data_IF_882795873951
#
_entry.id   IF_882795873951
#
_cell.length_a   1.000
_cell.length_b   1.000
_cell.length_c   1.000
_cell.angle_alpha   90.00
_cell.angle_beta   90.00
_cell.angle_gamma   90.00
#
_symmetry.space_group_name_H-M   'P 1'
#
loop_
_entity.id
_entity.type
_entity.pdbx_description
1 polymer ?
#
# COMPACT_ATOMS: atom_id res chain seq x y z
N UNK A 1 3.59 18.24 -10.99
CA UNK A 1 2.87 19.06 -11.97
C UNK A 1 3.93 19.96 -12.98
N UNK A 2 5.13 20.37 -12.18
CA UNK A 2 6.31 20.81 -12.32
C UNK A 2 7.41 19.82 -13.50
N UNK A 3 7.13 18.65 -13.43
CA UNK A 3 8.08 17.79 -14.08
C UNK A 3 7.65 17.82 -15.41
N UNK A 4 6.18 17.12 -15.61
CA UNK A 4 5.40 17.62 -16.98
C UNK A 4 5.83 18.85 -18.08
N UNK A 5 5.61 19.93 -17.44
CA UNK A 5 6.50 21.22 -17.71
C UNK A 5 7.28 21.37 -18.75
N UNK A 6 8.59 20.81 -17.98
CA UNK A 6 10.15 20.66 -18.57
C UNK A 6 9.71 19.61 -19.38
N UNK A 7 9.31 18.47 -19.37
CA UNK A 7 9.40 17.18 -20.44
C UNK A 7 8.86 18.19 -22.01
N UNK A 8 7.69 18.80 -22.18
CA UNK A 8 7.16 19.22 -23.02
C UNK A 8 7.77 20.53 -23.78
N UNK A 9 8.54 21.06 -22.86
CA UNK A 9 9.43 22.34 -22.89
C UNK A 9 10.53 21.97 -24.00
N UNK A 10 11.37 20.87 -23.72
CA UNK A 10 12.76 20.09 -24.55
C UNK A 10 11.80 19.64 -25.61
N UNK A 11 11.35 18.68 -25.62
CA UNK A 11 10.18 18.36 -26.63
C UNK A 11 10.16 19.10 -27.85
N UNK A 12 9.04 20.04 -27.39
CA UNK A 12 9.37 21.30 -28.48
C UNK A 12 10.59 22.53 -29.05
N UNK A 13 11.23 22.48 -28.07
CA UNK A 13 12.59 22.71 -28.41
C UNK A 13 13.02 22.00 -29.76
N UNK A 14 13.50 20.51 -29.06
CA UNK A 14 13.55 19.59 -30.18
C UNK A 14 13.10 19.15 -31.38
N UNK A 15 11.75 19.51 -31.06
CA UNK A 15 10.80 19.08 -32.79
C UNK A 15 11.06 20.74 -33.92
N UNK A 16 11.27 21.80 -33.09
CA UNK A 16 11.74 23.09 -33.77
C UNK A 16 13.42 23.01 -34.26
N UNK A 17 14.30 22.39 -33.77
CA UNK A 17 15.71 22.53 -34.13
C UNK A 17 16.35 21.67 -35.53
N UNK A 18 15.45 20.68 -35.37
CA UNK A 18 15.67 19.36 -36.12
C UNK A 18 14.80 20.23 -37.35
N UNK A 19 14.00 20.70 -38.13
CA UNK A 19 13.66 21.50 -39.58
C UNK A 19 14.70 21.93 -39.67
N UNK A 20 15.25 23.65 -38.88
CA UNK A 20 16.49 23.90 -39.19
C UNK A 20 17.94 23.40 -39.23
N UNK A 21 18.09 22.39 -38.65
CA UNK A 21 19.40 21.47 -38.88
C UNK A 21 19.24 20.80 -40.18
N UNK A 22 18.10 20.73 -40.38
CA UNK A 22 17.84 19.48 -41.77
C UNK A 22 17.92 20.49 -43.13
N UNK A 23 18.22 21.99 -42.82
CA UNK A 23 18.41 22.81 -44.20
C UNK A 23 19.74 22.61 -44.78
N UNK A 24 20.38 21.76 -44.11
CA UNK A 24 22.24 22.03 -44.23
C UNK A 24 22.67 20.34 -44.42
N UNK A 25 21.46 19.67 -45.00
CA UNK A 25 21.65 18.22 -45.21
C UNK A 25 21.03 17.78 -46.73
N UNK A 26 22.03 17.33 -47.49
CA UNK A 26 21.55 16.34 -48.45
C UNK A 26 20.33 15.81 -48.60
N UNK A 27 19.78 15.54 -49.40
CA UNK A 27 17.98 14.83 -49.64
C UNK A 27 18.12 13.60 -49.46
N UNK A 28 19.33 12.56 -49.81
CA UNK A 28 18.97 11.43 -49.09
C UNK A 28 19.23 11.02 -47.26
N UNK A 29 20.39 12.09 -46.79
CA UNK A 29 20.03 11.85 -45.23
C UNK A 29 19.36 12.31 -44.64
N UNK A 30 17.80 13.35 -45.16
CA UNK A 30 16.81 13.45 -44.45
C UNK A 30 16.09 13.03 -44.50
N UNK A 31 16.01 12.04 -44.82
CA UNK A 31 14.95 10.32 -44.83
C UNK A 31 15.46 9.80 -44.01
N UNK A 32 16.96 9.12 -43.63
CA UNK A 32 17.37 8.58 -43.03
C UNK A 32 17.17 8.68 -41.32
N UNK A 33 17.51 10.38 -41.46
CA UNK A 33 17.42 10.72 -39.97
C UNK A 33 15.92 10.99 -39.66
N UNK A 34 14.91 11.05 -40.34
CA UNK A 34 13.44 10.92 -40.21
C UNK A 34 13.24 9.07 -39.63
N UNK A 35 13.43 8.26 -40.49
CA UNK A 35 13.00 7.37 -40.26
C UNK A 35 13.77 6.56 -38.71
N UNK A 36 14.93 7.33 -38.38
CA UNK A 36 15.76 6.59 -37.55
C UNK A 36 14.88 7.39 -35.69
N UNK A 37 14.73 8.63 -36.18
CA UNK A 37 13.38 9.94 -35.55
C UNK A 37 12.18 8.97 -35.23
N UNK A 38 11.51 8.60 -36.27
CA UNK A 38 10.08 7.80 -35.67
C UNK A 38 10.87 6.61 -35.07
N UNK A 39 11.50 5.72 -35.41
CA UNK A 39 11.88 4.32 -34.31
C UNK A 39 12.25 4.65 -32.82
N UNK A 40 13.28 5.73 -32.99
CA UNK A 40 13.24 6.22 -31.64
C UNK A 40 12.28 6.70 -30.79
N UNK A 41 11.47 7.21 -31.25
CA UNK A 41 9.58 7.69 -31.11
C UNK A 41 8.97 6.26 -30.43
N UNK A 42 8.77 5.68 -31.21
CA UNK A 42 8.39 4.72 -30.49
C UNK A 42 9.31 3.75 -29.77
N UNK A 43 10.39 3.39 -30.00
CA UNK A 43 11.19 2.96 -28.43
C UNK A 43 11.15 3.32 -27.57
N UNK A 44 10.86 4.67 -27.21
CA UNK A 44 10.96 5.77 -26.06
C UNK A 44 9.39 5.98 -25.62
N UNK A 45 8.40 5.86 -26.64
CA UNK A 45 6.83 5.92 -25.81
C UNK A 45 6.31 4.39 -25.58
N UNK A 46 7.02 3.65 -26.51
CA UNK A 46 7.07 1.98 -25.73
C UNK A 46 7.71 1.73 -24.38
N UNK A 47 9.02 1.91 -24.24
CA UNK A 47 9.58 2.36 -22.91
C UNK A 47 9.16 3.00 -21.40
N UNK A 48 8.77 4.35 -22.15
CA UNK A 48 7.63 4.75 -21.20
C UNK A 48 6.65 3.93 -20.55
N UNK A 49 5.43 3.53 -21.30
CA UNK A 49 4.57 2.64 -21.31
C UNK A 49 5.02 1.79 -20.75
N UNK A 50 5.99 0.72 -20.77
CA UNK A 50 6.80 -0.33 -19.88
C UNK A 50 6.88 0.06 -18.53
N UNK A 51 7.82 1.40 -18.29
CA UNK A 51 7.93 2.22 -17.25
C UNK A 51 6.96 2.29 -15.78
N UNK A 52 6.06 3.18 -16.79
CA UNK A 52 4.78 3.75 -16.06
C UNK A 52 3.60 2.47 -15.53
N UNK A 53 3.84 1.47 -15.52
CA UNK A 53 3.40 0.22 -15.26
C UNK A 53 1.80 0.07 -16.20
N UNK A 54 2.04 0.57 -17.66
CA UNK A 54 0.94 -0.11 -18.18
C UNK A 54 0.51 -1.25 -18.28
N UNK A 55 1.52 -1.93 -18.20
CA UNK A 55 1.29 -3.54 -18.26
C UNK A 55 0.48 -3.70 -16.56
N UNK A 56 0.48 -3.70 -15.54
CA UNK A 56 -0.18 -3.61 -14.46
C UNK A 56 -1.85 -3.08 -14.64
N UNK A 57 -1.78 -2.30 -15.26
CA UNK A 57 -3.06 -1.39 -16.32
C UNK A 57 -4.09 -2.44 -16.56
N UNK A 58 -3.31 -2.92 -17.74
CA UNK A 58 -3.81 -4.13 -18.45
C UNK A 58 -4.24 -5.45 -17.97
N UNK A 59 -3.32 -5.99 -16.94
CA UNK A 59 -3.91 -6.66 -16.11
C UNK A 59 -5.26 -6.93 -14.99
N UNK A 60 -5.28 -5.43 -14.12
CA UNK A 60 -6.29 -4.97 -13.63
C UNK A 60 -7.30 -5.15 -14.79
N UNK A 61 -7.19 -4.50 -15.79
CA UNK A 61 -8.72 -4.73 -16.63
C UNK A 61 -9.09 -5.94 -17.10
N UNK A 62 -7.76 -7.28 -17.20
CA UNK A 62 -8.33 -8.13 -17.53
C UNK A 62 -8.94 -8.94 -16.78
N UNK A 63 -8.67 -8.35 -15.44
CA UNK A 63 -8.53 -9.23 -14.10
C UNK A 63 -10.69 -8.64 -13.87
N UNK A 64 -10.72 -7.56 -14.16
CA UNK A 64 -11.76 -6.84 -13.90
C UNK A 64 -13.20 -7.54 -14.93
N UNK A 65 -12.52 -7.71 -16.25
CA UNK A 65 -13.65 -8.74 -16.65
C UNK A 65 -13.64 -10.04 -16.63
N UNK A 66 -12.99 -10.66 -15.81
CA UNK A 66 -12.91 -12.10 -16.00
C UNK A 66 -13.70 -11.60 -14.24
N UNK A 67 -14.00 -11.19 -13.38
CA UNK A 67 -14.34 -10.81 -12.16
C UNK A 67 -16.12 -10.19 -13.05
N UNK A 68 -16.25 -9.75 -13.69
CA UNK A 68 -17.41 -9.49 -14.24
C UNK A 68 -17.99 -10.93 -15.26
N UNK A 69 -17.70 -12.03 -15.59
CA UNK A 69 -17.76 -13.05 -15.87
C UNK A 69 -18.19 -14.11 -15.05
N UNK A 70 -17.71 -13.71 -13.50
CA UNK A 70 -18.13 -14.49 -12.69
C UNK A 70 -18.62 -13.91 -11.94
N UNK A 71 -19.00 -12.65 -11.80
CA UNK A 71 -20.78 -12.23 -11.43
C UNK A 71 -21.55 -12.24 -11.98
N UNK A 72 -21.44 -12.46 -13.50
CA UNK A 72 -22.98 -13.10 -14.15
C UNK A 72 -23.09 -14.14 -14.14
N UNK A 73 -21.74 -15.09 -14.02
CA UNK A 73 -22.17 -16.68 -14.00
C UNK A 73 -23.21 -17.09 -12.32
N UNK A 74 -22.25 -16.25 -11.22
CA UNK A 74 -22.61 -16.66 -9.62
C UNK A 74 -23.93 -16.08 -9.03
N UNK A 75 -23.43 -14.66 -9.19
CA UNK A 75 -24.96 -13.69 -8.60
C UNK A 75 -23.91 -12.50 -7.51
N UNK A 76 -24.43 -12.35 -6.75
CA UNK A 76 -24.51 -11.65 -5.62
C UNK A 76 -23.03 -11.94 -5.08
N UNK A 77 -21.98 -10.74 -4.44
CA UNK A 77 -20.69 -11.25 -4.02
C UNK A 77 -20.64 -12.30 -2.86
N UNK A 78 -21.09 -11.92 -1.72
CA UNK A 78 -21.13 -13.16 -0.37
C UNK A 78 -21.21 -14.45 -0.82
N UNK A 79 -21.88 -14.66 -1.76
CA UNK A 79 -22.07 -16.29 -1.76
C UNK A 79 -21.17 -17.09 -2.89
N UNK A 80 -20.09 -16.14 -4.24
CA UNK A 80 -19.39 -16.31 -4.65
C UNK A 80 -18.54 -17.05 -4.62
N UNK A 81 -18.14 -16.35 -3.36
CA UNK A 81 -16.55 -17.26 -2.49
C UNK A 81 -17.07 -19.24 -2.27
N UNK A 82 -18.03 -18.93 -1.55
CA UNK A 82 -18.37 -20.62 -1.41
C UNK A 82 -19.01 -21.50 -2.75
N UNK A 83 -19.44 -21.04 -3.73
CA UNK A 83 -19.93 -21.40 -4.66
C UNK A 83 -18.36 -22.15 -5.59
N UNK A 84 -18.05 -21.11 -5.64
CA UNK A 84 -16.42 -21.04 -6.53
C UNK A 84 -15.80 -22.44 -5.81
N UNK A 85 -15.55 -21.94 -4.64
CA UNK A 85 -14.93 -22.95 -3.83
C UNK A 85 -15.51 -24.18 -3.68
N UNK A 86 -16.76 -24.85 -3.99
CA UNK A 86 -17.49 -25.70 -3.73
C UNK A 86 -17.38 -26.84 -5.36
N UNK A 87 -17.20 -25.27 -6.38
CA UNK A 87 -16.46 -25.90 -8.11
C UNK A 87 -15.60 -26.19 -7.83
N UNK A 88 -14.66 -25.67 -7.12
CA UNK A 88 -13.60 -26.13 -7.54
C UNK A 88 -12.67 -27.24 -6.38
N UNK A 89 -13.30 -27.58 -6.18
CA UNK A 89 -13.41 -29.13 -4.91
C UNK A 89 -13.90 -30.17 -5.54
N UNK A 90 -14.72 -29.81 -6.68
CA UNK A 90 -15.15 -30.73 -7.90
C UNK A 90 -14.61 -31.16 -8.91
N UNK A 91 -13.91 -29.56 -9.30
CA UNK A 91 -13.32 -29.56 -10.62
C UNK A 91 -12.38 -28.79 -10.37
N UNK A 92 -11.12 -28.55 -9.72
CA UNK A 92 -9.68 -28.28 -9.22
C UNK A 92 -9.21 -27.77 -10.95
N UNK A 93 -8.96 -25.99 -10.61
CA UNK A 93 -8.62 -25.44 -11.91
C UNK A 93 -7.17 -24.51 -11.07
N UNK A 94 -5.95 -24.16 -11.67
CA UNK A 94 -5.56 -23.21 -11.01
C UNK A 94 -5.53 -22.14 -11.14
N UNK A 95 -6.54 -21.10 -12.76
CA UNK A 95 -7.17 -20.12 -12.83
C UNK A 95 -8.28 -19.49 -11.70
N UNK A 96 -8.96 -20.93 -11.66
CA UNK A 96 -10.34 -20.59 -10.50
C UNK A 96 -9.53 -20.51 -9.30
N UNK A 97 -9.03 -20.81 -8.59
CA UNK A 97 -7.97 -20.72 -7.29
C UNK A 97 -7.82 -19.59 -7.09
N UNK A 98 -6.81 -19.07 -8.17
CA UNK A 98 -6.49 -17.47 -8.37
C UNK A 98 -7.20 -16.48 -8.07
N UNK A 99 -8.59 -16.82 -8.77
CA UNK A 99 -9.57 -15.78 -8.83
C UNK A 99 -10.36 -16.04 -7.12
N UNK A 100 -10.30 -17.23 -6.38
CA UNK A 100 -10.87 -17.27 -5.54
C UNK A 100 -10.17 -16.37 -3.99
N UNK A 101 -8.79 -16.85 -4.45
CA UNK A 101 -7.81 -15.90 -3.37
C UNK A 101 -7.62 -14.51 -3.73
N UNK A 102 -8.01 -14.17 -4.82
CA UNK A 102 -8.03 -12.77 -4.78
C UNK A 102 -9.43 -11.98 -4.43
N UNK A 103 -10.29 -12.57 -4.34
CA UNK A 103 -11.97 -12.56 -3.64
C UNK A 103 -11.73 -12.69 -2.42
N UNK A 104 -10.87 -13.56 -1.71
CA UNK A 104 -10.68 -13.53 -0.36
C UNK A 104 -9.82 -12.15 0.17
N UNK A 105 -9.28 -11.88 -0.94
CA UNK A 105 -7.96 -10.98 -0.34
C UNK A 105 -8.99 -9.43 -0.33
N UNK A 106 -9.45 -9.63 -1.51
CA UNK A 106 -11.29 -8.37 -1.39
C UNK A 106 -11.63 -8.51 -0.27
N UNK A 107 -12.03 -9.50 0.57
CA UNK A 107 -12.54 -9.31 1.53
C UNK A 107 -11.48 -9.27 2.87
N UNK A 108 -10.32 -9.05 2.91
CA UNK A 108 -9.81 -9.28 3.89
C UNK A 108 -9.19 -10.52 4.46
N UNK A 109 -9.89 -11.62 3.84
CA UNK A 109 -9.57 -12.77 4.56
C UNK A 109 -8.28 -13.49 4.07
N UNK A 110 -7.14 -13.02 4.47
CA UNK A 110 -5.94 -13.54 4.28
C UNK A 110 -5.46 -14.88 4.28
N UNK A 111 -5.98 -15.75 5.32
CA UNK A 111 -5.86 -17.07 5.58
C UNK A 111 -6.78 -17.79 4.41
N UNK A 112 -8.01 -17.54 4.24
CA UNK A 112 -8.37 -18.26 2.89
C UNK A 112 -8.30 -17.84 1.63
N UNK A 113 -7.26 -17.02 1.72
CA UNK A 113 -6.76 -16.03 0.11
C UNK A 113 -5.41 -17.24 0.65
N UNK A 114 -4.62 -17.15 1.44
CA UNK A 114 -3.52 -17.76 1.44
C UNK A 114 -4.13 -19.17 0.90
N UNK A 115 -4.73 -19.90 1.25
CA UNK A 115 -5.11 -21.40 0.84
C UNK A 115 -5.13 -21.74 -0.45
N UNK A 116 -6.24 -20.59 -0.78
CA UNK A 116 -6.86 -20.81 -2.51
C UNK A 116 -5.54 -20.65 -2.85
N UNK A 117 -4.26 -19.66 -2.86
CA UNK A 117 -3.36 -19.24 -3.80
C UNK A 117 -2.27 -20.66 -3.59
N UNK A 118 -2.16 -21.50 -2.55
CA UNK A 118 -1.67 -22.85 -2.27
C UNK A 118 -1.96 -23.39 -3.01
N UNK A 119 -3.32 -23.89 -3.18
CA UNK A 119 -4.22 -25.22 -4.33
C UNK A 119 -4.01 -24.56 -5.61
N UNK A 120 -3.95 -23.62 -5.95
CA UNK A 120 -3.75 -23.24 -7.49
C UNK A 120 -2.29 -23.25 -7.83
N UNK A 121 -1.26 -22.99 -7.12
CA UNK A 121 0.23 -23.70 -7.18
C UNK A 121 0.43 -24.70 -6.98
N UNK A 122 -0.11 -25.81 -6.32
CA UNK A 122 -0.16 -27.36 -6.14
C UNK A 122 0.00 -27.97 -7.48
N UNK A 123 -1.26 -27.26 -8.35
CA UNK A 123 -1.31 -27.27 -9.45
C UNK A 123 -0.77 -26.80 -10.14
N UNK A 124 -0.16 -25.87 -10.52
CA UNK A 124 0.50 -25.14 -11.67
C UNK A 124 1.74 -24.36 -10.77
N UNK A 125 2.48 -25.14 -9.89
CA UNK A 125 4.03 -24.65 -9.31
C UNK A 125 4.82 -23.70 -10.44
N UNK A 126 4.92 -23.76 -11.75
CA UNK A 126 5.66 -22.79 -12.36
C UNK A 126 5.32 -21.90 -12.55
N UNK A 127 3.59 -21.10 -12.53
CA UNK A 127 2.63 -20.45 -12.84
C UNK A 127 3.53 -18.74 -11.51
N UNK A 128 4.07 -18.21 -11.96
CA UNK A 128 5.21 -16.46 -11.34
C UNK A 128 4.13 -15.75 -11.00
N UNK A 129 2.70 -16.04 -11.34
CA UNK A 129 1.41 -14.93 -10.94
C UNK A 129 0.92 -15.78 -9.72
N UNK A 130 0.95 -16.86 -9.52
CA UNK A 130 0.46 -17.68 -8.33
C UNK A 130 1.56 -17.42 -6.81
N UNK A 131 2.72 -17.79 -7.73
CA UNK A 131 3.86 -17.65 -6.88
C UNK A 131 4.12 -16.35 -6.02
N UNK A 132 3.84 -15.11 -6.95
CA UNK A 132 3.68 -13.85 -6.44
C UNK A 132 2.54 -13.47 -5.31
N UNK A 133 1.53 -13.61 -5.56
CA UNK A 133 0.16 -13.56 -4.91
C UNK A 133 0.32 -14.33 -3.85
N UNK A 134 0.71 -15.62 -3.75
CA UNK A 134 0.90 -16.17 -2.27
C UNK A 134 2.12 -16.01 -1.29
N UNK A 135 3.68 -15.41 -2.09
CA UNK A 135 4.40 -15.26 -1.20
C UNK A 135 4.04 -13.20 -0.96
N UNK A 136 3.29 -12.84 -1.37
CA UNK A 136 2.60 -11.12 -0.50
C UNK A 136 1.85 -11.60 -0.06
N UNK A 137 0.58 -12.35 -0.36
CA UNK A 137 -0.19 -12.96 1.23
C UNK A 137 0.26 -13.92 2.18
N UNK A 138 1.22 -14.46 2.27
CA UNK A 138 2.11 -15.29 3.48
C UNK A 138 2.61 -13.87 4.04
N UNK A 139 3.37 -13.34 3.79
CA UNK A 139 4.11 -11.67 4.32
C UNK A 139 2.97 -10.76 5.30
N UNK A 140 1.75 -10.87 4.34
CA UNK A 140 0.69 -10.24 4.55
C UNK A 140 -0.18 -10.92 6.70
N UNK A 141 -0.12 -11.98 5.68
CA UNK A 141 -0.83 -12.82 6.64
C UNK A 141 0.12 -13.08 7.94
N UNK A 142 1.09 -13.45 7.56
CA UNK A 142 2.41 -13.16 9.22
C UNK A 142 2.24 -12.44 9.72
N UNK A 143 2.32 -10.98 9.44
CA UNK A 143 2.21 -9.86 9.88
C UNK A 143 0.87 -8.94 10.35
N UNK A 144 0.03 -9.61 10.25
CA UNK A 144 -1.09 -9.53 10.59
C UNK A 144 -0.86 -10.26 11.83
N UNK A 145 -0.64 -11.27 12.33
CA UNK A 145 -0.85 -12.40 13.26
C UNK A 145 0.93 -12.10 14.32
N UNK A 146 1.67 -11.21 13.69
CA UNK A 146 2.93 -10.62 14.33
C UNK A 146 2.44 -9.93 15.62
N UNK A 147 2.62 -9.69 16.94
CA UNK A 147 2.88 -9.04 18.05
C UNK A 147 2.71 -7.47 17.36
N UNK A 148 2.14 -6.52 17.82
CA UNK A 148 1.93 -5.16 17.43
C UNK A 148 0.55 -4.58 17.87
N UNK A 149 0.69 -3.02 18.07
CA UNK A 149 -0.10 -2.47 18.83
C UNK A 149 -1.14 -1.48 17.22
N UNK A 150 -2.90 -1.71 17.60
CA UNK A 150 -3.38 -0.88 17.06
C UNK A 150 -3.70 0.63 17.97
N UNK A 151 -3.71 1.39 17.02
CA UNK A 151 -3.92 3.00 17.59
C UNK A 151 -4.71 3.49 17.07
N UNK A 152 -6.31 3.88 17.18
CA UNK A 152 -7.29 4.49 16.77
C UNK A 152 -7.42 5.85 17.13
N UNK A 153 -7.36 7.07 16.24
CA UNK A 153 -7.07 8.45 16.81
C UNK A 153 -8.79 9.04 16.18
N UNK A 154 -9.37 9.50 16.86
CA UNK A 154 -10.81 10.51 16.45
C UNK A 154 -10.09 11.85 17.70
N UNK A 155 -11.29 12.96 17.47
CA UNK A 155 -11.06 14.07 17.34
C UNK A 155 -12.64 14.60 16.83
N UNK A 156 -12.90 15.26 17.99
CA UNK A 156 -14.86 15.92 17.89
C UNK A 156 -14.25 17.41 16.93
N UNK A 157 -15.01 17.48 15.85
CA UNK A 157 -15.32 18.68 14.65
C UNK A 157 -14.48 19.90 15.54
N UNK A 158 -15.32 20.44 16.65
CA UNK A 158 -15.36 21.73 17.33
C UNK A 158 -13.61 21.80 18.06
N UNK A 159 -13.02 21.09 17.87
CA UNK A 159 -11.54 20.56 18.62
C UNK A 159 -11.16 20.47 17.34
N UNK A 160 -11.28 19.98 16.18
CA UNK A 160 -10.63 18.98 15.34
C UNK A 160 -10.34 20.77 14.02
N UNK A 161 -11.71 21.59 14.53
CA UNK A 161 -11.96 23.20 13.52
C UNK A 161 -10.55 23.96 13.92
N UNK A 162 -10.27 23.61 15.29
CA UNK A 162 -8.93 24.78 15.82
C UNK A 162 -7.49 24.32 14.92
N UNK A 163 -7.20 23.76 14.19
CA UNK A 163 -6.42 23.19 13.83
C UNK A 163 -6.44 23.13 12.25
N UNK A 164 -5.33 23.76 11.54
CA UNK A 164 -5.16 23.49 10.17
C UNK A 164 -5.06 22.21 9.68
N UNK A 165 -5.94 21.36 8.59
CA UNK A 165 -6.00 20.32 8.09
C UNK A 165 -4.84 19.37 8.08
N UNK A 166 -3.34 20.30 7.66
CA UNK A 166 -1.96 19.75 7.25
C UNK A 166 -1.52 19.93 8.82
N UNK A 167 -1.94 20.17 10.07
CA UNK A 167 -1.47 19.99 11.54
C UNK A 167 -1.10 18.36 11.54
N UNK A 168 0.22 18.39 12.09
CA UNK A 168 0.72 17.16 11.94
C UNK A 168 0.49 16.14 14.03
N UNK A 169 -0.26 15.31 13.63
CA UNK A 169 0.02 14.21 14.44
C UNK A 169 0.27 13.36 15.04
N UNK A 170 1.51 13.21 15.68
CA UNK A 170 2.69 12.51 16.18
C UNK A 170 1.73 11.44 17.18
N UNK A 171 2.23 9.89 16.77
CA UNK A 171 1.39 8.69 17.44
C UNK A 171 3.12 8.45 18.06
N UNK A 172 2.97 8.38 18.99
CA UNK A 172 4.46 7.87 19.58
C UNK A 172 4.77 6.74 20.70
N UNK A 173 5.38 5.63 20.14
CA UNK A 173 5.21 4.42 21.41
C UNK A 173 6.54 4.86 22.12
N UNK A 174 6.12 4.41 23.55
CA UNK A 174 7.21 4.62 24.20
C UNK A 174 7.41 3.34 25.45
N UNK A 175 8.80 3.26 26.02
CA UNK A 175 8.23 2.44 27.24
C UNK A 175 7.95 3.42 28.18
N UNK A 176 7.32 3.34 29.60
CA UNK A 176 6.92 4.03 30.73
C UNK A 176 8.15 4.88 30.93
N UNK A 177 9.51 4.34 31.48
CA UNK A 177 10.59 4.60 31.87
C UNK A 177 11.56 5.83 30.98
N UNK A 178 11.19 5.39 29.84
CA UNK A 178 12.40 6.06 28.93
C UNK A 178 12.00 7.26 27.98
N UNK A 179 12.71 8.26 28.24
CA UNK A 179 13.02 9.55 27.24
C UNK A 179 12.60 9.21 25.81
N UNK A 180 13.45 8.33 25.27
CA UNK A 180 13.43 7.92 23.72
C UNK A 180 12.41 7.01 23.36
N UNK A 181 11.94 7.58 22.15
CA UNK A 181 10.67 6.63 21.51
C UNK A 181 11.15 5.08 21.36
N UNK A 182 10.38 4.04 21.24
CA UNK A 182 10.38 3.17 20.74
C UNK A 182 10.06 2.94 18.92
N UNK A 183 8.71 4.19 18.69
CA UNK A 183 8.01 4.16 17.57
C UNK A 183 7.25 5.06 17.16
N UNK A 184 7.76 5.81 16.46
CA UNK A 184 6.53 7.11 16.02
C UNK A 184 5.76 6.97 14.48
N UNK A 185 5.32 7.31 14.49
CA UNK A 185 4.44 7.56 13.52
C UNK A 185 3.58 9.31 12.69
N UNK A 186 3.96 9.55 11.88
CA UNK A 186 3.50 11.00 11.37
C UNK A 186 2.10 10.95 10.71
N UNK A 187 0.84 11.63 11.33
CA UNK A 187 -0.38 11.86 10.19
C UNK A 187 -0.49 13.07 10.43
N UNK A 188 -1.62 13.89 9.71
CA UNK A 188 -2.43 14.93 9.37
C UNK A 188 -3.65 14.99 9.92
N UNK A 189 -4.37 16.24 10.54
CA UNK A 189 -5.41 16.35 11.57
C UNK A 189 -6.99 15.97 10.03
N UNK A 190 -6.43 16.30 8.58
CA UNK A 190 -7.28 15.80 7.12
C UNK A 190 -7.80 14.54 7.23
N UNK A 191 -6.59 13.45 7.86
CA UNK A 191 -6.66 12.01 7.49
C UNK A 191 -7.44 11.36 9.14
N UNK A 192 -7.90 11.92 9.89
CA UNK A 192 -8.95 11.91 11.11
C UNK A 192 -10.36 11.94 10.44
N UNK A 193 -11.04 10.38 10.84
CA UNK A 193 -10.12 8.94 12.06
C UNK A 193 -9.46 8.13 11.36
N UNK A 194 -8.61 7.84 12.06
CA UNK A 194 -7.27 6.72 11.21
C UNK A 194 -7.12 5.65 12.13
N UNK A 195 -6.71 4.61 12.08
CA UNK A 195 -6.21 3.76 12.30
C UNK A 195 -4.60 3.46 11.91
N UNK A 196 -3.76 3.58 12.84
CA UNK A 196 -2.31 3.14 12.81
C UNK A 196 -1.91 1.98 13.08
N UNK A 197 -1.76 0.97 13.05
CA UNK A 197 -0.50 -0.27 13.60
C UNK A 197 0.68 -0.01 14.05
N UNK A 198 1.27 -0.48 14.98
CA UNK A 198 2.81 -0.57 15.15
C UNK A 198 3.38 -1.80 15.12
N UNK A 199 3.65 -2.46 14.23
CA UNK A 199 4.25 -3.79 13.72
C UNK A 199 6.01 -3.43 14.27
N UNK A 200 6.84 -4.68 14.30
CA UNK A 200 7.84 -5.28 14.31
C UNK A 200 9.20 -4.08 13.69
N UNK A 201 8.38 -3.99 12.58
CA UNK A 201 9.95 -3.25 11.63
C UNK A 201 9.28 -1.67 11.67
N UNK A 202 8.43 -1.33 12.76
CA UNK A 202 7.98 0.03 13.26
C UNK A 202 9.21 0.38 14.85
N UNK A 203 9.99 -0.46 15.16
CA UNK A 203 10.67 -0.36 15.72
C UNK A 203 11.80 0.51 15.75
N UNK A 204 12.30 1.54 16.14
CA UNK A 204 13.79 2.11 16.19
C UNK A 204 15.21 1.69 16.91
N UNK A 205 14.89 0.00 17.46
CA UNK A 205 15.54 -0.22 18.24
C UNK A 205 16.02 -1.62 17.61
N UNK A 206 16.76 -2.22 16.65
CA UNK A 206 17.52 -2.74 16.35
C UNK A 206 17.58 -4.14 17.11
N UNK A 207 16.95 -5.13 16.61
CA UNK A 207 17.45 -6.44 17.38
C UNK A 207 16.31 -6.48 18.53
N UNK A 208 15.13 -5.35 18.62
CA UNK A 208 14.28 -6.18 19.88
C UNK A 208 12.80 -6.03 19.22
N UNK A 209 11.92 -7.08 19.49
CA UNK A 209 10.67 -6.93 19.43
C UNK A 209 9.60 -6.79 20.42
N UNK A 210 8.47 -6.66 20.02
CA UNK A 210 7.97 -6.34 21.34
C UNK A 210 7.28 -7.39 21.89
N UNK A 211 7.52 -8.47 21.96
CA UNK A 211 7.29 -9.54 22.42
C UNK A 211 8.61 -9.26 23.91
N UNK A 212 9.35 -8.27 23.37
CA UNK A 212 10.40 -7.78 25.10
C UNK A 212 9.61 -7.28 26.03
N UNK A 213 8.81 -6.79 25.67
CA UNK A 213 7.74 -5.21 26.54
C UNK A 213 6.76 -5.59 26.70
N UNK A 214 7.00 -5.94 28.51
CA UNK A 214 5.60 -5.95 29.12
C UNK A 214 4.22 -4.40 28.97
N UNK A 215 5.04 -3.75 29.38
CA UNK A 215 4.69 -2.39 29.51
C UNK A 215 5.08 -1.24 28.37
N UNK A 216 3.55 -0.67 28.04
CA UNK A 216 4.16 0.26 27.02
C UNK A 216 3.52 1.53 26.82
N UNK A 217 3.76 3.08 26.56
CA UNK A 217 3.71 4.07 26.89
C UNK A 217 2.93 4.56 25.51
N UNK A 218 1.78 4.98 24.93
CA UNK A 218 1.41 5.69 23.69
C UNK A 218 1.20 6.95 24.00
N UNK A 219 1.62 8.09 23.47
CA UNK A 219 1.48 9.36 22.94
C UNK A 219 1.00 9.78 21.68
N UNK A 220 -0.39 10.56 22.14
CA UNK A 220 -0.97 11.35 20.78
C UNK A 220 -0.62 12.33 21.42
N UNK A 221 -0.12 13.20 19.87
CA UNK A 221 0.17 15.25 20.26
C UNK A 221 0.15 15.29 18.68
N UNK A 222 -0.65 16.94 18.51
CA UNK A 222 -0.91 17.10 18.04
C UNK A 222 0.33 18.25 18.10
N UNK A 223 0.86 18.26 16.86
CA UNK A 223 2.09 19.83 16.98
C UNK A 223 1.58 20.81 15.43
N UNK A 224 1.16 21.47 16.67
CA UNK A 224 1.18 22.73 15.43
C UNK A 224 2.42 23.26 14.77
N UNK A 225 3.57 23.62 15.45
CA UNK A 225 4.78 24.00 14.41
C UNK A 225 5.55 22.77 14.17
N UNK A 226 5.13 21.87 14.04
CA UNK A 226 5.72 20.31 13.51
C UNK A 226 6.99 19.45 14.39
N UNK A 227 7.65 20.47 15.40
CA UNK A 227 8.33 20.32 16.78
C UNK A 227 8.02 18.42 17.29
N UNK A 228 9.39 17.96 17.54
CA UNK A 228 8.70 16.86 18.74
C UNK A 228 8.50 16.99 19.88
N UNK A 229 9.14 18.19 20.36
CA UNK A 229 8.81 18.85 21.94
C UNK A 229 7.73 19.89 22.36
N UNK A 230 6.70 19.34 23.12
CA UNK A 230 5.44 20.07 23.18
C UNK A 230 5.71 22.14 23.54
N UNK A 231 4.71 22.46 22.73
CA UNK A 231 5.23 23.46 22.10
C UNK A 231 3.43 24.48 22.91
N UNK A 232 3.09 25.51 23.42
CA UNK A 232 1.71 25.51 23.77
C UNK A 232 1.27 25.86 22.36
N UNK A 233 -0.51 24.97 23.59
CA UNK A 233 -1.36 24.99 21.87
C UNK A 233 -1.13 23.14 21.10
N UNK A 234 -0.05 22.94 21.70
CA UNK A 234 -0.11 21.49 21.61
C UNK A 234 -1.42 20.66 22.08
N UNK A 235 -2.34 19.43 21.75
CA UNK A 235 -2.70 18.96 22.61
C UNK A 235 -2.21 17.39 22.75
N UNK A 236 -2.08 17.47 23.54
CA UNK A 236 -1.40 15.81 24.40
C UNK A 236 -2.61 14.76 24.74
N UNK A 237 -2.12 13.60 24.33
CA UNK A 237 -3.14 12.62 25.76
C UNK A 237 -2.10 11.41 25.55
N UNK A 238 -1.81 10.81 26.39
CA UNK A 238 -1.57 9.47 26.96
C UNK A 238 -2.21 8.15 27.28
N UNK A 239 -1.51 7.37 27.03
CA UNK A 239 -1.97 5.72 27.52
C UNK A 239 -0.85 5.15 28.00
N UNK A 240 -1.46 4.27 29.14
CA UNK A 240 -0.88 2.86 29.53
C UNK A 240 -1.30 2.05 29.03
N UNK A 241 0.12 0.92 28.29
CA UNK A 241 -0.60 -0.42 27.63
C UNK A 241 0.11 -1.29 28.42
N UNK A 242 -0.39 -2.45 28.79
CA UNK A 242 -0.17 -4.19 28.84
C UNK A 242 -0.34 -4.89 27.94
N UNK A 243 0.61 -5.62 27.59
CA UNK A 243 0.25 -6.79 26.95
C UNK A 243 -0.44 -7.82 27.21
N UNK A 244 -0.92 -8.72 26.36
CA UNK A 244 -1.25 -9.55 27.05
C UNK A 244 -1.53 -11.38 25.53
N UNK A 245 -1.12 -12.14 26.33
CA UNK A 245 -0.54 -13.36 26.04
C UNK A 245 -2.37 -14.15 25.09
N UNK A 246 -1.84 -14.20 24.11
CA UNK A 246 -3.31 -14.91 23.29
C UNK A 246 -2.58 -15.74 22.22
N UNK A 247 -2.79 -16.82 22.70
CA UNK A 247 -2.66 -18.39 21.60
C UNK A 247 -0.53 -18.40 21.19
N UNK A 248 0.30 -18.55 22.33
CA UNK A 248 1.24 -18.00 22.48
C UNK A 248 2.10 -17.05 21.69
N UNK A 249 1.03 -16.11 21.59
CA UNK A 249 1.96 -14.82 20.85
C UNK A 249 1.37 -13.59 21.99
N UNK A 250 2.51 -12.89 22.02
CA UNK A 250 1.75 -11.31 22.86
C UNK A 250 1.54 -10.66 21.90
N UNK A 251 0.33 -9.83 22.07
CA UNK A 251 -0.61 -9.29 21.52
C UNK A 251 -0.93 -7.84 22.72
N UNK A 252 -1.12 -6.40 22.38
CA UNK A 252 -2.04 -5.20 22.56
C UNK A 252 -3.25 -5.27 22.46
N UNK A 253 -3.96 -4.90 23.19
CA UNK A 253 -4.91 -4.19 22.89
C UNK A 253 -5.43 -2.74 21.78
N UNK A 254 -6.05 -2.89 20.95
CA UNK A 254 -6.71 -1.35 20.62
C UNK A 254 -6.88 -0.57 21.59
N UNK A 255 -6.02 1.05 20.86
CA UNK A 255 -6.36 1.77 21.54
C UNK A 255 -7.01 2.56 20.93
N UNK A 256 -8.14 3.57 21.59
CA UNK A 256 -8.75 4.25 20.99
C UNK A 256 -8.59 5.92 22.15
N UNK A 257 -8.16 7.05 21.02
CA UNK A 257 -8.28 8.67 21.60
C UNK A 257 -9.19 9.10 21.17
N UNK A 258 -9.59 9.51 22.05
CA UNK A 258 -10.36 10.87 21.95
C UNK A 258 -10.76 11.99 22.04
N UNK A 259 -10.25 13.56 20.86
CA UNK A 259 -10.21 14.75 22.12
C UNK A 259 -11.34 15.43 22.01
N UNK A 260 -12.12 15.66 22.95
CA UNK A 260 -13.28 16.27 23.79
C UNK A 260 -13.22 17.64 23.26
#
# INVERSE_FOLDING_TARGET
MIVWFFGFLIFSLVVIAIPLFSLLLTRRRKLFILFFLSVLFLMVGGGLYFFLGGLQQLRLYKNGLEIKKIKEEYGALDNIALKLNEKLRKRPDPKGWYLLGKLYLSQNQLKSALFAFHEGLKMAPDNEELKREYTQTLILEKQQEEPGIDVYVEMRDEVKNQFSPQTVIFVILKLPSSKMPLAAIKRQIKDLPFNVRFGEQDLLIKGKHFSNFKKLKIIVRTSILGNTTKTPGDYEMEKHVEATLVKNKIKYKKIIFSFW
#
